data_IF_552419520454
#
_entry.id   IF_552419520454
#
_cell.length_a   1.000
_cell.length_b   1.000
_cell.length_c   1.000
_cell.angle_alpha   90.00
_cell.angle_beta   90.00
_cell.angle_gamma   90.00
#
_symmetry.space_group_name_H-M   'P 1'
#
loop_
_entity.id
_entity.type
_entity.pdbx_description
1 polymer ?
#
# COMPACT_ATOMS: atom_id res chain seq x y z
N UNK A 1 4.68 9.64 11.32
CA UNK A 1 5.11 7.87 11.58
C UNK A 1 4.92 7.06 10.34
N UNK A 2 6.17 6.38 10.72
CA UNK A 2 6.56 5.31 9.66
C UNK A 2 5.13 4.12 9.74
N UNK A 3 4.71 3.79 8.72
CA UNK A 3 3.65 2.25 8.69
C UNK A 3 4.23 1.43 8.35
N UNK A 4 3.97 0.60 9.53
CA UNK A 4 4.21 -0.76 9.64
C UNK A 4 3.50 -1.70 8.10
N UNK A 5 4.91 -2.49 7.76
CA UNK A 5 4.45 -3.86 6.66
C UNK A 5 2.68 -4.30 7.12
N UNK A 6 2.86 -4.90 8.49
CA UNK A 6 1.59 -4.76 8.73
C UNK A 6 0.46 -4.69 8.46
N UNK A 7 0.51 -2.86 8.51
CA UNK A 7 -0.62 -2.23 8.55
C UNK A 7 -0.95 -2.25 7.27
N UNK A 8 -0.05 -2.07 6.42
CA UNK A 8 -0.34 -1.63 4.70
C UNK A 8 -0.47 -2.50 4.26
N UNK A 9 -0.16 -4.22 4.58
CA UNK A 9 -0.84 -5.33 4.18
C UNK A 9 -2.08 -5.20 4.44
N UNK A 10 -2.88 -5.17 5.52
CA UNK A 10 -3.71 -5.19 6.16
C UNK A 10 -5.22 -4.39 5.05
N UNK A 11 -4.82 -2.80 4.91
CA UNK A 11 -5.25 -2.34 4.28
C UNK A 11 -5.20 -3.02 2.49
N UNK A 12 -4.49 -3.00 2.09
CA UNK A 12 -4.45 -3.70 0.94
C UNK A 12 -5.15 -5.23 0.85
N UNK A 13 -5.09 -5.69 1.50
CA UNK A 13 -6.35 -7.21 1.76
C UNK A 13 -7.75 -6.15 1.57
N UNK A 14 -7.97 -5.17 2.45
CA UNK A 14 -8.96 -5.18 2.34
C UNK A 14 -9.84 -4.57 1.19
N UNK A 15 -8.71 -3.38 0.21
CA UNK A 15 -9.01 -2.54 -0.72
C UNK A 15 -8.62 -3.78 -2.05
N UNK A 16 -8.02 -5.29 -1.47
CA UNK A 16 -8.00 -6.03 -2.88
C UNK A 16 -6.41 -5.56 -3.50
N UNK A 17 -5.75 -6.90 -3.75
CA UNK A 17 -4.29 -6.69 -4.76
C UNK A 17 -4.66 -5.91 -6.08
N UNK A 18 -5.50 -5.62 -6.14
CA UNK A 18 -5.20 -5.36 -7.76
C UNK A 18 -4.63 -3.80 -7.53
N UNK A 19 -4.54 -3.38 -9.37
CA UNK A 19 -3.90 -2.28 -9.26
C UNK A 19 -4.71 -1.05 -8.24
N UNK A 20 -5.99 -1.30 -8.78
CA UNK A 20 -6.97 -0.15 -8.14
C UNK A 20 -7.04 -0.61 -6.60
N UNK A 21 -6.85 -1.52 -6.56
CA UNK A 21 -6.58 -1.57 -4.35
C UNK A 21 -4.99 -0.88 -4.02
N UNK A 22 -4.54 -0.98 -4.82
CA UNK A 22 -3.00 -0.62 -4.36
C UNK A 22 -3.19 0.71 -4.59
N UNK A 23 -3.65 1.00 -5.63
CA UNK A 23 -3.95 3.09 -5.65
C UNK A 23 -4.82 3.60 -4.10
N UNK A 24 -5.92 2.65 -4.26
CA UNK A 24 -6.62 3.62 -3.01
C UNK A 24 -5.70 3.03 -2.02
N UNK A 25 -5.40 2.19 -1.48
CA UNK A 25 -3.97 2.04 0.02
C UNK A 25 -3.08 3.00 -0.25
N UNK A 26 -2.59 3.54 -0.98
CA UNK A 26 -1.59 4.43 -1.18
C UNK A 26 -2.27 6.01 -0.69
N UNK A 27 -3.42 6.08 -1.07
CA UNK A 27 -3.96 7.42 -1.13
C UNK A 27 -4.78 7.54 0.18
N UNK A 28 -5.00 6.34 0.96
CA UNK A 28 -5.90 6.22 2.27
C UNK A 28 -4.04 6.44 3.12
N UNK A 29 -3.09 5.75 2.86
CA UNK A 29 -1.93 6.34 3.67
C UNK A 29 -1.15 7.52 3.24
N UNK A 30 -1.76 7.97 2.17
CA UNK A 30 -1.28 10.16 2.11
C UNK A 30 0.48 9.62 1.50
N UNK A 31 0.28 8.72 0.62
CA UNK A 31 1.54 8.25 -0.30
C UNK A 31 1.66 8.04 -1.46
N UNK A 32 2.70 7.88 -2.58
CA UNK A 32 2.74 7.94 -3.49
C UNK A 32 2.31 6.10 -3.94
N UNK A 33 2.05 5.66 -4.90
CA UNK A 33 2.26 4.39 -5.03
C UNK A 33 3.63 3.52 -5.09
N UNK A 34 4.58 3.90 -5.84
CA UNK A 34 6.09 3.65 -5.66
C UNK A 34 6.35 3.57 -4.34
N UNK A 35 6.02 4.71 -3.38
CA UNK A 35 6.30 4.81 -2.15
C UNK A 35 5.74 3.86 -1.53
N UNK A 36 4.46 3.32 -1.66
CA UNK A 36 3.97 1.92 -1.15
C UNK A 36 4.44 0.84 -1.47
N UNK A 37 4.98 0.77 -2.79
CA UNK A 37 5.92 -0.63 -3.15
C UNK A 37 6.98 -0.78 -2.54
N UNK A 38 7.57 0.44 -2.43
CA UNK A 38 9.23 0.45 -1.49
C UNK A 38 8.48 -0.25 -0.20
N UNK A 39 7.29 -0.01 0.55
CA UNK A 39 7.56 -0.10 1.69
C UNK A 39 6.73 -1.65 1.98
N UNK A 40 6.39 -2.15 1.11
CA UNK A 40 5.82 -3.45 0.59
C UNK A 40 7.33 -4.32 0.26
N UNK A 41 8.61 -3.52 -0.34
CA UNK A 41 9.40 -4.46 -0.73
C UNK A 41 8.89 -4.79 -2.33
N UNK A 42 7.76 -4.40 -2.84
CA UNK A 42 7.19 -5.22 -3.82
C UNK A 42 7.95 -4.54 -5.17
N UNK A 43 7.77 -4.92 -6.50
CA UNK A 43 7.87 -4.59 -7.61
C UNK A 43 7.05 -3.94 -8.89
N UNK A 44 7.42 -3.38 -9.31
CA UNK A 44 6.45 -2.94 -10.36
C UNK A 44 6.19 -4.18 -11.67
#
# INVERSE_FOLDING_TARGET
>A
RAFERAEILRLLERNGASLEGKKKTAAQLGISLASLYNKLNMQF
#
